data_IF_576503618531
#
_entry.id   IF_576503618531
#
_cell.length_a   1.000
_cell.length_b   1.000
_cell.length_c   1.000
_cell.angle_alpha   90.00
_cell.angle_beta   90.00
_cell.angle_gamma   90.00
#
_symmetry.space_group_name_H-M   'P 1'
#
loop_
_entity.id
_entity.type
_entity.pdbx_description
1 polymer ?
#
# COMPACT_ATOMS: atom_id res chain seq x y z
N UNK A 1 -47.14 -68.48 9.20
CA UNK A 1 -46.43 -67.34 8.40
C UNK A 1 -47.31 -66.41 7.62
N UNK A 2 -48.69 -66.58 7.41
CA UNK A 2 -49.30 -65.30 7.43
C UNK A 2 -50.02 -64.42 8.47
N UNK A 3 -50.55 -65.49 9.88
CA UNK A 3 -51.15 -64.48 10.64
C UNK A 3 -49.91 -63.92 11.53
N UNK A 4 -48.55 -63.38 10.92
CA UNK A 4 -47.47 -62.72 11.84
C UNK A 4 -47.51 -61.31 10.58
N UNK A 5 -47.41 -61.98 9.06
CA UNK A 5 -47.73 -60.61 8.15
C UNK A 5 -48.73 -59.91 8.79
N UNK A 6 -49.85 -60.39 8.79
CA UNK A 6 -51.67 -59.72 9.00
C UNK A 6 -51.22 -58.89 10.06
N UNK A 7 -50.73 -59.38 11.47
CA UNK A 7 -50.59 -58.17 12.02
C UNK A 7 -49.65 -57.29 12.04
N UNK A 8 -48.36 -57.12 11.42
CA UNK A 8 -47.42 -56.43 11.10
C UNK A 8 -48.46 -55.41 10.31
N UNK A 9 -48.90 -56.41 9.42
CA UNK A 9 -50.00 -55.33 8.52
C UNK A 9 -50.99 -54.55 8.95
N UNK A 10 -51.32 -55.00 9.94
CA UNK A 10 -52.39 -53.75 10.81
C UNK A 10 -51.39 -52.76 11.73
N UNK A 11 -50.67 -53.63 12.62
CA UNK A 11 -49.36 -52.40 12.85
C UNK A 11 -49.38 -51.21 12.26
N UNK A 12 -48.48 -51.58 10.82
CA UNK A 12 -48.66 -50.30 10.05
C UNK A 12 -49.68 -49.45 9.31
N UNK A 13 -51.01 -50.06 9.47
CA UNK A 13 -51.75 -49.44 8.90
C UNK A 13 -52.18 -48.31 9.96
N UNK A 14 -52.49 -48.64 11.49
CA UNK A 14 -53.00 -47.97 12.43
C UNK A 14 -51.57 -46.99 12.58
N UNK A 15 -50.05 -47.51 12.81
CA UNK A 15 -48.66 -46.07 12.77
C UNK A 15 -49.60 -45.12 11.41
N UNK A 16 -49.85 -45.57 10.11
CA UNK A 16 -49.65 -44.51 9.46
C UNK A 16 -51.20 -43.55 9.28
N UNK A 17 -52.32 -44.44 10.21
CA UNK A 17 -53.30 -43.79 10.18
C UNK A 17 -53.93 -42.27 9.47
N UNK A 18 -52.91 -40.91 10.17
CA UNK A 18 -53.69 -40.14 10.14
C UNK A 18 -52.72 -39.37 9.03
N UNK A 19 -51.66 -40.24 8.04
CA UNK A 19 -50.79 -40.51 6.77
C UNK A 19 -51.85 -40.40 5.61
N UNK A 20 -52.22 -41.70 5.56
CA UNK A 20 -53.61 -42.30 4.96
C UNK A 20 -54.69 -41.26 4.81
N UNK A 21 -55.21 -40.85 6.20
CA UNK A 21 -56.98 -39.72 5.91
C UNK A 21 -56.33 -38.50 5.28
N UNK A 22 -54.71 -38.13 5.16
CA UNK A 22 -54.77 -36.88 5.02
C UNK A 22 -54.00 -37.25 3.30
N UNK A 23 -53.67 -38.43 3.18
CA UNK A 23 -53.48 -38.64 1.31
C UNK A 23 -54.49 -38.53 0.96
N UNK A 24 -56.18 -39.48 1.24
CA UNK A 24 -56.80 -39.62 0.96
C UNK A 24 -57.71 -37.85 0.88
N UNK A 25 -57.53 -36.99 1.87
CA UNK A 25 -58.56 -35.76 1.26
C UNK A 25 -57.60 -34.75 0.37
N UNK A 26 -56.31 -35.39 -0.12
CA UNK A 26 -55.71 -34.89 -1.07
C UNK A 26 -56.03 -35.25 -1.90
N UNK A 27 -56.27 -36.54 -2.19
CA UNK A 27 -56.88 -37.53 -3.24
C UNK A 27 -58.19 -36.70 -3.95
N UNK A 28 -58.86 -36.08 -2.75
CA UNK A 28 -60.12 -35.77 -2.73
C UNK A 28 -59.77 -34.76 -3.56
N UNK A 29 -59.09 -33.32 -2.95
CA UNK A 29 -59.62 -31.97 -3.85
C UNK A 29 -58.67 -32.25 -5.07
N UNK A 30 -57.51 -33.11 -5.15
CA UNK A 30 -56.86 -33.30 -6.56
C UNK A 30 -57.78 -33.71 -7.41
N UNK A 31 -58.83 -34.97 -7.57
CA UNK A 31 -59.24 -35.64 -8.24
C UNK A 31 -60.16 -34.67 -9.26
N UNK A 32 -60.82 -33.75 -8.50
CA UNK A 32 -61.02 -32.47 -9.44
C UNK A 32 -60.26 -31.71 -10.75
N UNK A 33 -59.23 -32.33 -10.47
CA UNK A 33 -58.28 -31.13 -11.52
C UNK A 33 -57.20 -32.29 -12.25
N UNK A 34 -56.79 -33.59 -11.11
CA UNK A 34 -55.80 -34.24 -12.11
C UNK A 34 -56.62 -35.55 -12.37
N UNK A 35 -56.23 -36.18 -12.67
CA UNK A 35 -56.85 -38.20 -13.33
C UNK A 35 -55.78 -38.63 -12.98
N UNK A 36 -56.13 -39.56 -12.64
CA UNK A 36 -55.10 -40.51 -11.64
C UNK A 36 -53.99 -41.27 -13.06
N UNK A 37 -55.19 -41.52 -14.25
CA UNK A 37 -54.57 -42.76 -15.01
C UNK A 37 -54.75 -41.68 -16.11
N UNK A 38 -54.10 -40.48 -16.18
CA UNK A 38 -53.46 -39.61 -16.91
C UNK A 38 -52.06 -40.11 -17.08
N UNK A 39 -51.32 -40.22 -18.36
CA UNK A 39 -50.05 -40.15 -18.21
C UNK A 39 -49.16 -38.78 -18.10
N UNK A 40 -49.66 -38.26 -17.50
CA UNK A 40 -48.99 -37.21 -17.23
C UNK A 40 -48.83 -36.99 -15.82
N UNK A 41 -49.40 -37.70 -14.63
CA UNK A 41 -50.28 -37.84 -13.09
C UNK A 41 -48.26 -38.43 -12.72
N UNK A 42 -47.75 -39.63 -13.62
CA UNK A 42 -46.53 -39.88 -12.69
C UNK A 42 -45.33 -38.84 -13.00
N UNK A 43 -45.03 -38.21 -14.17
CA UNK A 43 -44.33 -36.99 -14.11
C UNK A 43 -44.79 -35.98 -13.30
N UNK A 44 -45.93 -35.27 -12.74
CA UNK A 44 -45.72 -34.77 -12.16
C UNK A 44 -45.85 -34.95 -10.72
N UNK A 45 -45.89 -35.89 -10.59
CA UNK A 45 -45.42 -37.02 -8.39
C UNK A 45 -43.87 -36.79 -9.08
N UNK A 46 -43.21 -37.27 -10.33
CA UNK A 46 -41.80 -37.06 -9.90
C UNK A 46 -41.45 -35.54 -9.96
N UNK A 47 -41.85 -34.90 -10.45
CA UNK A 47 -41.72 -33.32 -10.29
C UNK A 47 -41.42 -33.01 -8.95
N UNK A 48 -42.69 -33.40 -8.59
CA UNK A 48 -42.93 -33.01 -6.93
C UNK A 48 -41.81 -33.46 -6.15
N UNK A 49 -41.79 -35.08 -6.31
CA UNK A 49 -40.88 -35.30 -5.52
C UNK A 49 -39.16 -34.74 -5.38
N UNK A 50 -39.23 -34.49 -6.57
CA UNK A 50 -37.51 -33.55 -6.99
C UNK A 50 -37.49 -32.27 -6.26
N UNK A 51 -38.60 -31.70 -6.30
CA UNK A 51 -38.63 -29.97 -5.81
C UNK A 51 -38.63 -30.66 -4.48
N UNK A 52 -39.40 -31.61 -3.63
CA UNK A 52 -38.76 -31.75 -2.11
C UNK A 52 -38.04 -31.73 -1.96
N UNK A 53 -37.20 -33.08 -2.70
CA UNK A 53 -35.87 -32.91 -2.10
C UNK A 53 -35.28 -31.78 -2.64
N UNK A 54 -34.91 -31.07 -3.29
CA UNK A 54 -34.49 -29.81 -3.29
C UNK A 54 -34.53 -29.03 -2.30
N UNK A 55 -35.77 -28.81 -2.21
CA UNK A 55 -35.80 -28.14 -0.68
C UNK A 55 -35.48 -28.51 0.08
N UNK A 56 -35.63 -29.43 0.67
CA UNK A 56 -34.78 -29.86 1.62
C UNK A 56 -33.48 -29.88 1.78
N UNK A 57 -32.72 -30.13 0.48
CA UNK A 57 -31.49 -29.68 0.54
C UNK A 57 -31.19 -28.23 0.85
N UNK A 58 -31.93 -27.38 0.06
CA UNK A 58 -31.92 -26.08 0.35
C UNK A 58 -32.07 -25.67 1.54
N UNK A 59 -32.76 -26.41 2.41
CA UNK A 59 -33.05 -25.94 4.03
C UNK A 59 -31.83 -26.33 5.08
N UNK A 60 -31.37 -27.80 4.52
CA UNK A 60 -29.90 -27.77 5.54
C UNK A 60 -28.96 -27.11 4.92
N UNK A 61 -29.02 -26.52 3.56
CA UNK A 61 -27.59 -25.38 3.20
C UNK A 61 -27.59 -24.40 3.98
N UNK A 62 -29.30 -23.94 3.93
CA UNK A 62 -29.77 -22.37 4.79
C UNK A 62 -29.00 -22.53 6.18
N UNK A 63 -29.37 -23.69 7.09
CA UNK A 63 -29.33 -23.85 8.36
C UNK A 63 -27.78 -23.67 8.29
N UNK A 64 -26.99 -24.46 7.89
CA UNK A 64 -25.63 -24.92 7.71
C UNK A 64 -24.72 -23.08 7.67
N UNK A 65 -25.09 -22.63 6.27
CA UNK A 65 -24.71 -21.32 6.31
C UNK A 65 -24.82 -20.09 7.40
N UNK A 66 -25.90 -20.76 8.50
CA UNK A 66 -26.69 -19.79 9.28
C UNK A 66 -25.61 -19.93 10.26
N UNK A 67 -25.24 -21.00 10.61
CA UNK A 67 -24.71 -21.55 11.84
C UNK A 67 -23.20 -20.80 11.55
N UNK A 68 -22.80 -21.02 9.93
CA UNK A 68 -21.41 -20.64 10.10
C UNK A 68 -21.21 -19.24 9.73
N UNK A 69 -22.28 -18.39 9.38
CA UNK A 69 -22.02 -16.98 9.88
C UNK A 69 -22.36 -16.29 11.00
N UNK A 70 -22.66 -17.06 12.44
CA UNK A 70 -22.86 -17.06 13.89
C UNK A 70 -21.39 -17.11 14.25
N UNK A 71 -20.64 -18.27 13.85
CA UNK A 71 -19.42 -18.34 14.30
C UNK A 71 -18.40 -17.53 13.70
N UNK A 72 -18.54 -17.22 12.47
CA UNK A 72 -17.77 -15.73 12.10
C UNK A 72 -17.98 -14.82 12.59
N UNK A 73 -18.93 -14.76 13.48
CA UNK A 73 -19.37 -13.63 13.67
C UNK A 73 -18.94 -13.52 15.22
N UNK A 74 -19.00 -14.92 15.81
CA UNK A 74 -18.51 -14.59 17.13
C UNK A 74 -16.79 -14.08 17.15
N UNK A 75 -16.37 -15.05 16.12
CA UNK A 75 -14.66 -15.05 15.89
C UNK A 75 -14.32 -13.64 15.52
N UNK A 76 -15.47 -12.80 14.84
CA UNK A 76 -14.58 -11.43 14.43
C UNK A 76 -14.69 -10.79 16.20
N UNK A 77 -15.92 -11.37 16.99
CA UNK A 77 -16.16 -10.11 17.79
C UNK A 77 -14.86 -10.54 18.89
N UNK A 78 -14.63 -11.98 18.80
CA UNK A 78 -13.24 -12.12 19.82
C UNK A 78 -11.77 -11.54 19.29
N UNK A 79 -11.79 -11.18 17.79
CA UNK A 79 -10.61 -10.47 17.17
C UNK A 79 -10.71 -9.18 17.29
N UNK A 80 -12.04 -8.46 17.80
CA UNK A 80 -12.50 -7.03 18.16
C UNK A 80 -11.73 -6.79 18.89
N UNK A 81 -12.24 -7.47 20.02
CA UNK A 81 -11.98 -7.29 21.80
C UNK A 81 -10.30 -7.62 21.81
N UNK A 82 -9.60 -8.37 21.21
CA UNK A 82 -8.43 -8.85 21.54
C UNK A 82 -7.50 -7.46 20.50
N UNK A 83 -8.18 -7.02 19.18
CA UNK A 83 -7.56 -6.06 18.92
C UNK A 83 -7.17 -4.72 19.60
N UNK A 84 -9.07 -4.67 20.48
CA UNK A 84 -8.62 -3.04 21.42
C UNK A 84 -7.65 -3.38 22.68
N UNK A 85 -7.57 -4.68 22.82
CA UNK A 85 -6.63 -4.98 23.83
C UNK A 85 -4.89 -4.29 23.55
N UNK A 86 -4.75 -5.18 22.09
CA UNK A 86 -2.76 -4.70 21.63
C UNK A 86 -3.11 -3.43 21.74
N UNK A 87 -3.97 -2.82 21.14
CA UNK A 87 -4.08 -1.19 20.67
C UNK A 87 -3.96 -0.41 22.06
N UNK A 88 -4.26 -0.97 23.16
CA UNK A 88 -4.15 -0.52 24.68
C UNK A 88 -2.87 -0.42 25.20
N UNK A 89 -2.38 -1.41 25.14
CA UNK A 89 -0.98 -1.84 25.65
C UNK A 89 0.20 -1.25 24.41
N UNK A 90 -0.65 -1.13 23.08
CA UNK A 90 0.56 -0.29 21.85
C UNK A 90 0.53 0.91 22.57
N UNK A 91 -0.46 1.75 22.60
CA UNK A 91 -0.91 3.06 23.27
C UNK A 91 -0.16 3.33 24.30
N UNK A 92 -0.41 2.84 25.37
CA UNK A 92 0.45 2.59 27.03
C UNK A 92 2.28 2.59 26.83
N UNK A 93 2.80 1.78 26.01
CA UNK A 93 3.99 1.68 25.73
C UNK A 93 4.44 2.42 24.69
N UNK A 94 4.02 3.22 23.85
CA UNK A 94 4.18 4.96 23.13
C UNK A 94 4.33 5.80 24.25
N UNK A 95 3.19 5.80 25.19
CA UNK A 95 3.30 6.99 26.34
C UNK A 95 4.77 6.50 27.05
N UNK A 96 4.90 5.01 27.93
CA UNK A 96 5.88 4.92 28.47
C UNK A 96 7.38 5.57 27.38
N UNK A 97 7.51 5.36 26.47
CA UNK A 97 8.28 5.77 25.48
C UNK A 97 8.48 7.06 25.37
N UNK A 98 7.65 7.79 25.07
CA UNK A 98 8.04 9.38 25.22
C UNK A 98 8.05 10.03 26.31
N UNK A 99 7.62 9.29 27.89
CA UNK A 99 8.29 9.87 29.18
C UNK A 99 9.75 9.60 29.08
N UNK A 100 10.31 8.53 28.60
CA UNK A 100 11.82 7.87 28.91
C UNK A 100 12.98 8.94 27.76
N UNK A 101 11.77 8.87 26.62
CA UNK A 101 12.69 9.92 25.82
C UNK A 101 12.69 11.40 26.36
N UNK A 102 11.90 11.82 26.49
CA UNK A 102 11.80 13.08 27.37
C UNK A 102 12.59 13.07 28.87
N UNK A 103 12.63 12.29 29.67
CA UNK A 103 13.72 12.32 30.73
C UNK A 103 15.21 12.19 30.34
N UNK A 104 15.27 11.92 28.88
CA UNK A 104 16.56 11.29 28.60
C UNK A 104 17.18 12.77 27.79
N UNK A 105 16.29 13.59 27.62
CA UNK A 105 16.82 14.87 26.31
C UNK A 105 16.73 15.83 27.11
N UNK A 106 18.06 16.99 27.00
CA UNK A 106 18.54 17.97 27.00
C UNK A 106 16.72 18.99 27.16
N UNK A 107 16.89 19.79 28.09
CA UNK A 107 16.01 20.90 28.09
C UNK A 107 15.84 21.51 26.71
N UNK A 108 15.20 22.12 26.17
CA UNK A 108 14.44 22.54 24.71
C UNK A 108 14.19 21.53 23.77
N UNK A 109 14.37 20.28 23.61
CA UNK A 109 14.03 19.36 22.71
C UNK A 109 12.46 18.91 22.98
N UNK A 110 11.29 18.91 21.98
CA UNK A 110 10.30 18.48 22.33
C UNK A 110 10.54 17.04 21.80
N UNK A 111 9.68 16.17 22.56
CA UNK A 111 9.59 14.90 22.69
C UNK A 111 8.12 14.52 21.46
N UNK A 112 7.55 15.06 21.72
CA UNK A 112 6.70 14.53 20.74
C UNK A 112 6.74 15.13 18.68
N UNK A 113 7.96 16.39 18.76
CA UNK A 113 8.38 16.96 17.67
C UNK A 113 9.50 15.36 17.34
N UNK A 114 9.82 14.83 18.49
CA UNK A 114 11.39 14.03 17.80
C UNK A 114 9.96 13.26 17.55
N UNK A 115 8.96 12.33 18.55
CA UNK A 115 8.16 11.08 17.81
C UNK A 115 7.68 11.08 16.66
N UNK A 116 6.98 12.14 16.32
CA UNK A 116 6.32 12.68 14.66
C UNK A 116 7.44 12.73 13.56
N UNK A 117 8.50 12.47 13.86
CA UNK A 117 9.74 12.72 12.52
C UNK A 117 10.49 11.44 13.18
N UNK A 118 9.97 10.20 13.96
CA UNK A 118 10.65 9.07 14.38
C UNK A 118 9.50 8.18 14.09
N UNK A 119 8.32 8.63 14.25
CA UNK A 119 7.45 7.40 13.39
C UNK A 119 7.42 6.57 11.99
N UNK A 120 7.65 7.40 10.96
CA UNK A 120 8.25 6.52 9.93
C UNK A 120 9.53 6.01 10.22
N UNK A 121 10.54 6.30 11.30
CA UNK A 121 12.18 5.93 11.55
C UNK A 121 11.46 3.91 11.83
N UNK A 122 10.25 4.08 13.00
CA UNK A 122 10.39 2.80 13.69
C UNK A 122 10.13 1.92 12.47
N UNK A 123 9.24 2.26 11.63
CA UNK A 123 8.48 1.39 10.21
C UNK A 123 10.18 0.62 9.89
N UNK A 124 11.38 1.80 9.84
CA UNK A 124 12.14 1.05 9.11
C UNK A 124 13.32 0.08 9.48
N UNK A 125 13.10 0.12 10.62
CA UNK A 125 13.98 -0.84 11.61
C UNK A 125 13.48 -1.66 12.18
N UNK A 126 12.02 -2.61 11.81
CA UNK A 126 11.06 -3.23 12.09
C UNK A 126 10.79 -4.31 10.87
N UNK A 127 11.74 -3.96 9.44
CA UNK A 127 11.46 -5.14 8.69
C UNK A 127 11.75 -4.46 6.86
N UNK A 128 10.87 -3.36 6.58
CA UNK A 128 10.15 -2.81 5.35
C UNK A 128 11.87 -2.14 5.21
N UNK A 129 11.78 -1.97 3.73
CA UNK A 129 12.69 -1.18 2.80
C UNK A 129 12.72 0.17 2.83
N UNK A 130 13.41 0.94 4.09
CA UNK A 130 13.29 2.69 3.51
C UNK A 130 13.73 2.94 2.16
N UNK A 131 12.77 4.26 1.90
CA UNK A 131 12.85 5.03 0.54
C UNK A 131 12.74 6.48 1.07
N UNK A 132 13.84 7.11 1.26
CA UNK A 132 13.72 8.65 1.29
C UNK A 132 13.46 9.33 0.30
N UNK A 133 12.41 10.18 0.53
CA UNK A 133 12.09 11.01 -0.93
C UNK A 133 11.76 12.97 -0.32
N UNK A 134 11.89 13.55 -0.78
CA UNK A 134 12.12 15.04 -0.45
C UNK A 134 10.93 15.94 0.37
N UNK A 135 9.47 15.51 -0.74
CA UNK A 135 9.07 16.40 -0.66
C UNK A 135 6.98 15.48 0.00
N UNK A 136 6.05 15.70 0.00
CA UNK A 136 4.88 15.53 0.31
C UNK A 136 4.47 14.97 -0.74
N UNK A 137 4.42 16.13 -2.33
CA UNK A 137 4.38 15.14 -3.43
C UNK A 137 4.57 13.66 -3.89
N UNK A 138 6.05 13.54 -3.61
CA UNK A 138 6.71 12.48 -3.85
C UNK A 138 5.85 10.97 -3.25
N UNK A 139 5.70 11.14 -1.65
CA UNK A 139 5.05 10.46 -0.79
C UNK A 139 4.04 10.24 -1.58
N UNK A 140 2.94 11.16 -1.39
CA UNK A 140 1.48 10.92 -2.14
C UNK A 140 1.41 10.32 -3.50
N UNK A 141 2.64 10.61 -4.67
CA UNK A 141 2.43 9.89 -5.67
C UNK A 141 2.51 8.50 -5.48
N UNK A 142 4.07 8.16 -4.65
CA UNK A 142 4.32 6.80 -4.34
C UNK A 142 3.33 5.73 -3.71
N UNK A 143 2.75 6.78 -2.47
CA UNK A 143 1.64 5.86 -1.74
C UNK A 143 0.51 5.47 -2.70
N UNK A 144 -0.16 6.34 -3.98
CA UNK A 144 -1.15 6.03 -4.99
C UNK A 144 -0.50 4.77 -5.72
N UNK A 145 0.91 5.34 -6.58
CA UNK A 145 1.12 4.02 -7.12
C UNK A 145 1.04 2.76 -6.22
N UNK A 146 1.35 2.65 -5.42
CA UNK A 146 1.54 1.62 -4.41
C UNK A 146 -0.14 1.04 -3.80
N UNK A 147 -0.84 1.83 -3.66
CA UNK A 147 -2.23 1.67 -3.14
C UNK A 147 -2.85 0.98 -4.58
N UNK A 148 -2.79 1.21 -5.14
CA UNK A 148 -3.38 0.75 -7.04
C UNK A 148 -2.40 -0.20 -7.61
N UNK A 149 -1.32 -0.94 -7.38
CA UNK A 149 -0.68 -2.09 -7.54
C UNK A 149 -1.00 -3.19 -6.74
N UNK A 150 -1.44 -2.59 -5.44
CA UNK A 150 -1.94 -4.37 -4.67
C UNK A 150 -0.93 -4.20 -3.44
N UNK A 151 -1.25 -5.01 -2.46
CA UNK A 151 -1.30 -5.08 -0.74
C UNK A 151 0.45 -5.47 -1.20
N UNK A 152 0.78 -6.41 -2.10
CA UNK A 152 2.52 -7.12 -1.96
C UNK A 152 3.69 -5.87 -2.22
N UNK A 153 3.68 -4.87 -2.28
CA UNK A 153 4.45 -3.83 -2.57
C UNK A 153 4.59 -2.94 -1.08
N UNK A 154 2.97 -2.42 -0.55
CA UNK A 154 3.13 -1.77 0.75
C UNK A 154 3.87 -2.23 1.90
N UNK A 155 3.73 -4.00 1.84
CA UNK A 155 4.50 -4.57 3.25
C UNK A 155 6.33 -4.85 2.85
N UNK A 156 6.66 -4.25 1.65
CA UNK A 156 7.77 -4.66 1.59
C UNK A 156 8.59 -3.02 1.62
N UNK A 157 8.00 -2.34 1.37
CA UNK A 157 8.99 -0.71 1.85
C UNK A 157 8.31 0.04 2.48
N UNK A 158 8.96 1.02 3.33
CA UNK A 158 8.56 2.41 3.73
C UNK A 158 9.12 3.42 2.92
N UNK A 159 8.55 4.46 3.15
CA UNK A 159 8.34 5.68 1.89
C UNK A 159 8.52 7.08 3.42
N UNK A 160 10.07 7.51 3.66
CA UNK A 160 10.39 8.47 4.31
C UNK A 160 10.22 9.71 3.47
N UNK A 161 9.03 10.55 4.16
CA UNK A 161 9.44 12.30 3.22
C UNK A 161 10.09 12.63 4.82
N UNK A 162 11.12 13.43 4.33
CA UNK A 162 12.51 14.14 4.88
C UNK A 162 12.09 15.59 5.00
N UNK A 163 11.22 15.92 3.98
CA UNK A 163 10.68 18.05 4.22
C UNK A 163 12.18 18.55 3.65
N UNK A 164 12.77 18.17 2.71
CA UNK A 164 14.09 18.68 2.20
C UNK A 164 15.04 18.27 1.49
N UNK A 165 16.00 18.15 0.91
CA UNK A 165 17.20 18.23 1.01
C UNK A 165 18.65 18.15 2.26
N UNK A 166 18.36 19.41 3.42
CA UNK A 166 18.81 18.94 4.41
C UNK A 166 18.74 17.85 5.29
N UNK A 167 17.58 17.77 5.36
CA UNK A 167 16.82 16.62 6.08
C UNK A 167 17.42 15.12 5.58
N UNK A 168 17.00 15.04 4.08
CA UNK A 168 17.68 13.67 3.13
C UNK A 168 19.20 13.54 4.00
N UNK A 169 19.70 14.23 3.94
CA UNK A 169 21.16 13.82 4.31
C UNK A 169 21.41 13.33 5.98
N UNK A 170 20.40 14.00 6.59
CA UNK A 170 20.08 14.08 7.97
C UNK A 170 19.73 11.96 8.49
N UNK A 171 18.67 12.07 7.73
CA UNK A 171 18.21 10.31 7.03
C UNK A 171 19.05 9.62 7.10
N UNK A 172 19.88 10.26 5.61
CA UNK A 172 20.61 9.36 4.93
C UNK A 172 22.29 8.74 6.25
N UNK A 173 22.41 9.48 6.95
CA UNK A 173 23.92 9.55 7.86
C UNK A 173 22.96 8.43 9.04
N UNK A 174 21.91 8.42 9.28
CA UNK A 174 21.47 7.88 10.49
C UNK A 174 21.32 6.50 9.66
N UNK A 175 20.61 6.05 8.80
CA UNK A 175 20.88 4.98 8.09
C UNK A 175 21.86 4.34 7.53
N UNK A 176 22.76 5.21 7.21
CA UNK A 176 24.12 4.55 7.47
C UNK A 176 24.45 4.01 8.39
N UNK A 177 24.41 4.71 9.86
CA UNK A 177 25.35 4.34 11.09
C UNK A 177 24.89 3.52 11.75
N UNK A 178 23.22 3.00 11.37
CA UNK A 178 22.48 1.97 11.56
C UNK A 178 22.60 0.52 10.17
N UNK A 179 23.58 1.18 9.33
CA UNK A 179 23.75 -0.25 8.44
C UNK A 179 23.01 -1.00 7.91
N UNK A 180 21.90 0.00 7.41
CA UNK A 180 20.54 -0.46 6.68
C UNK A 180 20.56 0.14 5.48
N UNK A 181 20.34 -0.96 4.38
CA UNK A 181 20.11 -0.44 2.92
C UNK A 181 19.11 0.51 2.97
N UNK A 182 18.97 1.52 1.37
CA UNK A 182 18.02 2.36 1.68
C UNK A 182 17.78 3.19 -0.07
N UNK A 183 16.53 3.16 -0.57
CA UNK A 183 16.18 4.28 -1.73
C UNK A 183 16.40 5.86 -1.44
N UNK A 184 17.00 6.97 -2.13
CA UNK A 184 16.69 7.95 -2.17
C UNK A 184 16.47 8.34 -3.00
N UNK A 185 15.34 9.52 -3.54
CA UNK A 185 14.89 9.92 -4.42
C UNK A 185 14.77 11.57 -3.69
N UNK A 186 15.64 12.52 -4.94
CA UNK A 186 15.26 14.11 -4.44
C UNK A 186 15.37 14.41 -5.95
N UNK A 187 15.35 15.78 -5.53
CA UNK A 187 15.07 16.71 -7.20
C UNK A 187 16.43 16.84 -7.54
N UNK A 188 17.36 17.19 -8.69
CA UNK A 188 18.43 17.73 -9.11
C UNK A 188 18.27 19.56 -8.60
N UNK A 189 17.04 20.00 -9.23
CA UNK A 189 16.67 21.37 -8.72
C UNK A 189 17.33 22.03 -9.92
N UNK A 190 17.23 23.54 -9.67
CA UNK A 190 17.84 24.44 -10.50
C UNK A 190 19.45 24.87 -9.85
N UNK A 191 20.55 25.11 -10.47
CA UNK A 191 21.86 25.84 -10.47
C UNK A 191 21.84 26.93 -9.88
N UNK A 192 20.22 27.88 -10.12
CA UNK A 192 20.61 29.28 -9.75
C UNK A 192 18.73 29.55 -9.81
N UNK A 193 18.73 30.58 -8.84
CA UNK A 193 17.54 31.05 -8.28
C UNK A 193 16.78 31.96 -9.48
N UNK A 194 15.50 32.25 -9.10
CA UNK A 194 14.78 32.73 -10.51
C UNK A 194 15.53 34.29 -10.89
N UNK A 195 14.96 34.86 -9.57
CA UNK A 195 15.58 36.08 -9.43
C UNK A 195 17.15 36.97 -10.37
N UNK A 196 17.92 36.15 -10.64
CA UNK A 196 19.21 36.43 -10.95
C UNK A 196 20.38 36.70 -10.51
N UNK A 197 19.78 36.66 -8.62
CA UNK A 197 20.91 37.18 -7.67
C UNK A 197 22.41 36.94 -8.00
N UNK A 198 22.96 38.20 -8.56
CA UNK A 198 24.47 38.42 -8.09
C UNK A 198 25.36 37.59 -6.87
N UNK A 199 26.33 37.49 -6.65
CA UNK A 199 27.09 37.58 -5.63
C UNK A 199 28.22 39.05 -5.70
N UNK A 200 28.65 39.34 -4.61
CA UNK A 200 29.80 40.75 -4.67
C UNK A 200 31.34 41.04 -6.13
N UNK A 201 31.38 39.50 -6.33
CA UNK A 201 31.89 39.24 -7.39
C UNK A 201 31.50 39.14 -9.00
N UNK A 202 29.65 39.65 -9.32
CA UNK A 202 29.21 39.51 -9.82
C UNK A 202 28.76 38.15 -10.76
N UNK A 203 29.21 36.99 -10.24
CA UNK A 203 28.90 35.42 -10.52
C UNK A 203 27.61 35.41 -9.93
N UNK A 204 26.66 34.70 -10.83
CA UNK A 204 25.28 34.29 -10.36
C UNK A 204 25.68 33.16 -8.81
N UNK A 205 24.63 33.97 -8.23
CA UNK A 205 24.59 32.92 -6.67
C UNK A 205 24.07 31.86 -6.80
N UNK A 206 24.39 30.70 -6.76
CA UNK A 206 23.83 29.18 -6.85
C UNK A 206 22.80 28.82 -5.61
N UNK A 207 22.08 28.18 -6.04
CA UNK A 207 20.71 27.48 -5.20
C UNK A 207 21.54 27.27 -4.05
N UNK A 208 21.06 26.84 -2.82
CA UNK A 208 21.13 26.13 -1.87
C UNK A 208 20.87 24.91 -2.15
N UNK A 209 19.69 24.48 -2.71
CA UNK A 209 19.27 23.11 -3.09
C UNK A 209 20.04 22.60 -4.23
N UNK A 210 20.39 23.19 -4.87
CA UNK A 210 21.34 22.67 -5.79
C UNK A 210 22.69 22.31 -5.35
N UNK A 211 23.70 22.99 -4.29
CA UNK A 211 24.52 22.55 -3.48
C UNK A 211 24.32 21.48 -2.57
N UNK A 212 23.20 21.14 -2.63
CA UNK A 212 22.99 19.95 -1.94
C UNK A 212 23.01 18.12 -2.39
N UNK A 213 23.19 18.70 -3.92
CA UNK A 213 23.16 17.55 -4.58
C UNK A 213 24.51 16.86 -4.67
N UNK A 214 25.62 17.61 -4.40
CA UNK A 214 27.22 17.00 -4.52
C UNK A 214 26.90 16.41 -3.05
N UNK A 215 26.54 16.52 -1.99
CA UNK A 215 26.32 16.46 -0.44
C UNK A 215 25.95 15.24 -0.38
N UNK A 216 24.71 14.97 -0.65
CA UNK A 216 23.65 13.81 -1.41
C UNK A 216 25.04 12.53 -1.73
N UNK A 217 25.10 12.76 -2.70
CA UNK A 217 26.01 12.11 -3.75
C UNK A 217 27.35 11.39 -3.06
N UNK A 218 27.92 12.45 -1.97
CA UNK A 218 28.71 11.79 -1.01
C UNK A 218 28.54 10.93 -0.43
N UNK A 219 26.92 10.98 0.79
CA UNK A 219 26.95 10.09 1.32
C UNK A 219 26.41 9.09 1.03
N UNK A 220 26.07 8.81 -0.39
CA UNK A 220 25.89 7.87 -1.32
C UNK A 220 26.94 6.80 -1.31
N UNK A 221 28.04 7.85 -2.02
CA UNK A 221 29.89 7.19 -1.63
C UNK A 221 30.15 6.63 -0.58
N UNK A 222 29.91 6.62 0.53
CA UNK A 222 30.07 6.94 2.04
C UNK A 222 29.17 5.65 2.66
N UNK A 223 28.10 5.47 2.14
CA UNK A 223 27.11 4.28 2.57
C UNK A 223 28.04 2.87 1.71
N UNK A 224 28.03 3.21 0.53
CA UNK A 224 28.34 1.96 -0.70
C UNK A 224 29.85 1.72 -0.18
N UNK A 225 30.92 2.91 0.38
CA UNK A 225 32.00 2.37 0.95
C UNK A 225 31.99 1.35 2.27
N UNK A 226 30.98 1.34 3.20
CA UNK A 226 30.86 0.43 4.34
C UNK A 226 30.04 -0.53 3.70
N UNK A 227 29.53 -0.95 2.75
CA UNK A 227 28.86 -2.40 2.11
C UNK A 227 27.58 -1.76 2.59
N UNK A 228 27.06 -0.61 2.45
CA UNK A 228 25.37 -0.67 2.81
C UNK A 228 25.07 -0.11 0.95
N UNK A 229 24.05 -0.88 0.77
CA UNK A 229 23.38 -0.25 -0.63
C UNK A 229 22.71 0.25 -0.58
N UNK A 230 22.74 1.16 -1.76
CA UNK A 230 21.54 2.31 -1.89
C UNK A 230 21.39 2.44 -3.42
N UNK A 231 20.07 3.07 -3.53
CA UNK A 231 19.76 3.27 -4.52
C UNK A 231 19.40 4.56 -4.49
N UNK A 232 19.87 5.17 -5.78
CA UNK A 232 19.88 6.79 -5.56
C UNK A 232 19.35 6.91 -6.80
N UNK A 233 18.11 7.77 -6.77
CA UNK A 233 17.13 8.55 -8.11
C UNK A 233 17.82 9.97 -8.17
N UNK A 234 17.39 11.04 -9.19
CA UNK A 234 17.35 12.16 -8.85
C UNK A 234 15.84 12.55 -10.51
N UNK A 235 15.09 12.94 -10.07
CA UNK A 235 13.98 13.87 -10.71
C UNK A 235 14.25 14.84 -11.51
N UNK A 236 14.42 15.09 -12.58
CA UNK A 236 15.10 16.50 -13.41
C UNK A 236 14.18 17.42 -14.33
N UNK A 237 14.04 18.99 -13.63
CA UNK A 237 14.71 19.05 -13.08
C UNK A 237 13.77 18.43 -11.49
N UNK A 238 12.47 18.33 -11.26
CA UNK A 238 12.05 17.96 -10.01
C UNK A 238 11.07 16.76 -10.60
N UNK A 239 10.13 16.59 -9.55
CA UNK A 239 9.46 15.36 -9.60
C UNK A 239 8.36 15.53 -10.39
N UNK A 240 7.48 16.71 -10.10
CA UNK A 240 6.11 17.20 -10.33
C UNK A 240 6.53 16.75 -12.22
N UNK A 241 7.71 17.37 -12.84
CA UNK A 241 7.89 17.45 -14.59
C UNK A 241 7.84 16.26 -14.83
N UNK A 242 9.12 14.97 -13.88
CA UNK A 242 9.36 14.01 -14.24
C UNK A 242 7.94 12.39 -14.49
N UNK A 243 6.74 13.58 -14.03
CA UNK A 243 5.55 12.68 -13.99
C UNK A 243 4.34 13.62 -14.79
N UNK A 244 4.55 14.66 -15.35
CA UNK A 244 3.79 15.33 -16.34
C UNK A 244 2.71 16.10 -15.77
N UNK A 245 2.93 16.36 -14.04
CA UNK A 245 1.99 17.25 -13.27
C UNK A 245 2.47 19.49 -13.74
N UNK A 246 1.31 20.08 -14.12
CA UNK A 246 1.61 21.23 -14.21
C UNK A 246 2.11 21.94 -13.14
N UNK A 247 2.73 23.13 -13.25
CA UNK A 247 3.50 23.97 -12.66
C UNK A 247 2.67 24.47 -11.21
N UNK A 248 3.06 24.72 -10.13
CA UNK A 248 2.72 26.01 -9.56
C UNK A 248 1.11 25.70 -8.96
N UNK A 249 0.46 24.57 -8.84
CA UNK A 249 -0.71 24.71 -7.98
C UNK A 249 -0.78 24.49 -6.67
N UNK A 250 -1.87 25.12 -5.88
CA UNK A 250 -1.96 25.01 -4.39
C UNK A 250 -2.46 23.62 -3.33
N UNK A 251 -2.15 22.68 -4.46
CA UNK A 251 -2.55 21.31 -4.25
C UNK A 251 -2.04 20.02 -4.42
N UNK A 252 -0.83 20.35 -4.46
CA UNK A 252 0.52 19.09 -5.10
C UNK A 252 0.49 18.00 -4.51
N UNK A 253 -0.03 17.42 -3.33
CA UNK A 253 0.14 16.00 -2.69
C UNK A 253 -1.75 15.65 -3.00
N UNK A 254 -2.64 16.22 -3.14
CA UNK A 254 -3.54 15.60 -3.84
C UNK A 254 -3.64 16.02 -4.91
N UNK A 255 -3.18 16.59 -6.11
CA UNK A 255 -2.79 16.14 -7.51
C UNK A 255 -1.97 15.90 -8.22
N UNK A 256 -0.88 15.18 -7.26
CA UNK A 256 0.02 14.00 -7.91
C UNK A 256 -0.89 12.40 -7.46
N UNK A 257 -1.49 12.26 -6.13
CA UNK A 257 -2.41 11.16 -5.92
C UNK A 257 -3.79 10.99 -7.43
N UNK A 258 -4.29 12.02 -7.67
CA UNK A 258 -5.04 12.09 -8.19
C UNK A 258 -4.24 11.47 -9.77
N UNK A 259 -3.73 12.33 -10.15
CA UNK A 259 -2.92 11.84 -11.39
C UNK A 259 -2.39 10.72 -11.52
N UNK A 260 -2.18 9.92 -10.51
CA UNK A 260 -1.42 8.44 -10.33
C UNK A 260 -2.40 7.67 -10.59
N UNK A 261 -3.55 7.95 -10.01
CA UNK A 261 -4.77 7.68 -10.23
C UNK A 261 -5.59 7.44 -11.60
N UNK A 262 -5.86 8.18 -12.41
CA UNK A 262 -6.32 8.56 -13.46
C UNK A 262 -5.52 8.86 -14.92
N UNK A 263 -3.98 8.65 -14.75
CA UNK A 263 -3.23 8.48 -15.57
C UNK A 263 -1.98 7.48 -15.71
N UNK A 264 -2.06 6.36 -17.00
CA UNK A 264 -1.76 5.67 -16.77
C UNK A 264 -0.36 5.57 -16.71
N UNK A 265 0.38 6.32 -17.48
CA UNK A 265 1.84 6.82 -18.13
C UNK A 265 2.56 7.17 -16.50
N UNK A 266 1.42 8.35 -15.82
CA UNK A 266 2.39 8.64 -14.57
C UNK A 266 2.37 7.62 -13.74
N UNK A 267 1.51 6.85 -13.47
CA UNK A 267 1.47 5.51 -12.80
C UNK A 267 2.66 4.46 -13.01
N UNK A 268 2.64 4.21 -14.27
CA UNK A 268 4.24 3.54 -14.81
C UNK A 268 5.34 4.11 -14.64
N UNK A 269 5.38 5.10 -14.67
CA UNK A 269 6.68 5.92 -14.51
C UNK A 269 7.16 6.00 -12.90
N UNK A 270 5.93 6.35 -12.04
CA UNK A 270 6.25 6.60 -10.60
C UNK A 270 5.96 4.77 -9.77
N UNK A 271 5.78 4.03 -10.38
CA UNK A 271 5.85 2.38 -10.14
C UNK A 271 7.24 1.83 -11.03
N UNK A 272 7.86 2.25 -12.01
CA UNK A 272 9.26 1.78 -12.64
C UNK A 272 10.06 2.98 -11.49
N UNK A 273 9.95 3.69 -11.10
CA UNK A 273 10.62 4.54 -9.73
C UNK A 273 10.74 3.77 -9.18
N UNK A 274 10.07 3.34 -8.39
CA UNK A 274 9.82 2.81 -7.10
C UNK A 274 10.53 1.32 -7.12
N UNK A 275 10.06 0.80 -8.43
CA UNK A 275 11.30 -0.64 -8.61
C UNK A 275 12.91 -0.36 -8.67
N UNK A 276 12.86 0.58 -9.38
CA UNK A 276 14.35 0.88 -9.30
C UNK A 276 15.24 1.72 -7.80
N UNK A 277 13.96 2.02 -7.32
CA UNK A 277 14.33 2.66 -5.40
C UNK A 277 14.58 1.64 -4.80
N UNK A 278 14.17 0.13 -4.61
CA UNK A 278 14.31 -0.89 -3.96
C UNK A 278 15.34 -1.78 -4.59
N UNK A 279 16.10 -1.71 -6.21
CA UNK A 279 17.76 -2.36 -6.15
C UNK A 279 18.38 -1.59 -5.73
N UNK A 280 18.93 -1.97 -5.03
CA UNK A 280 20.75 -1.03 -4.17
C UNK A 280 21.23 -1.68 -4.79
N UNK A 281 22.26 -0.49 -5.65
CA UNK A 281 23.41 -1.03 -5.78
C UNK A 281 24.42 -1.12 -5.31
N UNK A 282 25.82 -1.50 -4.88
CA UNK A 282 26.87 -1.54 -4.08
C UNK A 282 27.85 -1.25 -4.70
N UNK A 283 29.14 -1.26 -4.39
CA UNK A 283 30.39 -1.50 -4.79
C UNK A 283 30.89 -2.63 -5.13
N UNK A 284 31.25 -3.21 -6.06
CA UNK A 284 31.76 -4.90 -5.84
C UNK A 284 32.96 -4.60 -5.58
N UNK A 285 33.18 -6.09 -4.92
CA UNK A 285 34.24 -6.80 -4.01
C UNK A 285 35.58 -5.56 -4.49
N UNK A 286 35.83 -5.02 -5.22
CA UNK A 286 36.95 -4.21 -5.55
C UNK A 286 37.32 -3.07 -4.52
N UNK A 287 38.11 -2.55 -4.69
CA UNK A 287 38.14 -0.97 -4.00
C UNK A 287 37.66 0.01 -4.22
N UNK A 288 36.73 0.38 -3.22
CA UNK A 288 35.67 1.61 -3.68
C UNK A 288 36.23 2.67 -4.60
N UNK A 289 35.69 2.89 -5.21
CA UNK A 289 35.92 4.23 -5.70
C UNK A 289 36.27 5.25 -5.48
N UNK A 290 37.25 6.56 -5.87
CA UNK A 290 37.21 7.73 -5.66
C UNK A 290 35.59 8.53 -5.39
N UNK A 291 35.15 9.19 -4.34
CA UNK A 291 34.27 10.00 -4.74
C UNK A 291 33.92 10.97 -5.63
N UNK A 292 32.81 10.51 -6.86
CA UNK A 292 32.15 10.84 -7.93
C UNK A 292 31.35 12.25 -7.96
N UNK A 293 31.07 12.58 -6.30
CA UNK A 293 30.11 13.74 -6.46
C UNK A 293 30.25 14.95 -7.42
N UNK A 294 31.69 15.90 -8.08
CA UNK A 294 31.56 16.72 -8.71
C UNK A 294 31.32 16.45 -10.10
N UNK A 295 31.65 15.26 -10.41
CA UNK A 295 31.27 14.71 -11.74
C UNK A 295 29.96 14.33 -12.16
N UNK A 296 29.01 13.67 -10.74
CA UNK A 296 27.89 13.39 -10.96
C UNK A 296 27.12 14.83 -10.93
N UNK A 297 27.73 15.93 -9.86
CA UNK A 297 26.62 17.44 -10.33
C UNK A 297 27.11 17.95 -11.58
N UNK A 298 28.17 17.53 -12.72
CA UNK A 298 27.88 17.69 -13.93
C UNK A 298 27.10 17.39 -15.15
N UNK A 299 27.34 16.32 -14.55
CA UNK A 299 26.06 15.12 -15.30
C UNK A 299 24.99 15.52 -15.23
N UNK A 300 23.93 16.07 -13.60
CA UNK A 300 23.27 16.47 -13.43
C UNK A 300 22.63 17.90 -14.44
N UNK A 301 23.85 18.34 -14.06
CA UNK A 301 23.98 20.28 -15.26
C UNK A 301 23.85 19.72 -16.21
N UNK A 302 24.30 19.19 -17.20
CA UNK A 302 24.52 18.57 -18.79
C UNK A 302 22.46 17.77 -18.84
N UNK A 303 22.49 16.99 -18.26
CA UNK A 303 20.91 16.45 -17.94
C UNK A 303 20.11 17.43 -18.73
N UNK A 304 20.11 18.32 -17.06
CA UNK A 304 19.72 19.32 -17.21
C UNK A 304 19.14 20.13 -18.16
N UNK A 305 20.56 20.58 -18.89
CA UNK A 305 20.21 21.30 -19.68
C UNK A 305 19.65 20.79 -21.40
N UNK A 306 19.91 19.63 -21.63
CA UNK A 306 19.25 18.81 -22.27
C UNK A 306 17.83 18.86 -22.76
N UNK A 307 17.07 18.10 -21.40
CA UNK A 307 16.12 18.46 -21.52
C UNK A 307 15.03 19.75 -21.01
N UNK A 308 15.65 21.20 -20.96
CA UNK A 308 15.08 22.30 -20.75
C UNK A 308 15.24 22.25 -22.36
N UNK A 309 16.72 22.53 -23.09
CA UNK A 309 16.00 22.19 -24.93
C UNK A 309 15.26 21.30 -25.52
N UNK A 310 14.84 20.28 -25.01
CA UNK A 310 13.52 19.21 -25.15
C UNK A 310 12.41 19.77 -25.38
N UNK A 311 12.20 20.40 -24.37
CA UNK A 311 10.98 20.98 -23.80
C UNK A 311 11.01 22.49 -23.61
N UNK A 312 11.96 23.11 -24.62
CA UNK A 312 11.50 24.65 -24.55
C UNK A 312 11.36 25.45 -23.40
N UNK A 313 11.87 24.97 -22.38
CA UNK A 313 11.71 26.02 -20.94
C UNK A 313 12.52 27.17 -21.31
N UNK A 314 12.03 28.09 -20.86
CA UNK A 314 12.36 29.58 -21.08
C UNK A 314 12.92 29.59 -19.19
N UNK A 315 14.20 28.91 -19.06
CA UNK A 315 14.69 28.92 -18.08
C UNK A 315 16.28 29.14 -18.00
N UNK A 316 16.77 29.86 -19.02
CA UNK A 316 18.34 30.24 -19.38
C UNK A 316 18.95 30.80 -18.41
N UNK A 317 18.11 31.47 -17.43
CA UNK A 317 18.93 32.49 -16.67
C UNK A 317 19.57 31.50 -15.28
N UNK A 318 18.40 30.57 -15.32
CA UNK A 318 18.54 29.56 -14.02
C UNK A 318 19.82 28.28 -14.22
N UNK A 319 20.00 27.87 -15.37
CA UNK A 319 20.97 27.29 -15.83
C UNK A 319 22.02 27.71 -16.09
N UNK A 320 22.25 29.05 -16.19
CA UNK A 320 24.07 30.08 -16.14
C UNK A 320 24.48 29.90 -17.46
N UNK A 321 24.91 31.15 -18.23
CA UNK A 321 24.96 30.84 -19.41
C UNK A 321 26.82 29.55 -19.87
#
# INVERSE_FOLDING_TARGET
MASRADTELRRLQDEHEETFKKADRLIQVLSEHIRRDAPEFDELVAVAKTNLAAQRTHQEDLRSAKTRVDDLTRDRTKRTEKLAVIEADASNARRDWVERVAAALPKGLDAGLLEASLQPLCEVFFGTYPIVVEGDTEHAAFMAAVVEAGHELIDQVTIIKARGKPQIRAIMKMLIHFRKDFGVLHDCDWPYGKDGRRNTDGSLAKSGSWAHNAEIRKLVNEAKRVDIGVAHEVSIPDFERRIGLPRGTGGKPFEAYLAIKQDEAAKAEVQALLVRLKEPGRYADVAAPECDAAAFVTDLLDQLRKRAAEHGWEDSLRLGE
#
